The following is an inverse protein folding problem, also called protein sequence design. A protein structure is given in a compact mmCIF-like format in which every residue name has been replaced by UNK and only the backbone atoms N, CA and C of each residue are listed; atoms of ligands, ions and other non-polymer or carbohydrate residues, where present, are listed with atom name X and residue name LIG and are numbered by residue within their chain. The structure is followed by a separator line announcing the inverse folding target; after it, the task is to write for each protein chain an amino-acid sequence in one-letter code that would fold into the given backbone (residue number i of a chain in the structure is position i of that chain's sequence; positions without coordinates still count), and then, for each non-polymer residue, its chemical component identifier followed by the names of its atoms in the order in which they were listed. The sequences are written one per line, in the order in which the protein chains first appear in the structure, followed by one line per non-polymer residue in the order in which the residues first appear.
data_IF_510147264401
#
_entry.id   IF_510147264401
#
_cell.length_a   1.000
_cell.length_b   1.000
_cell.length_c   1.000
_cell.angle_alpha   90.00
_cell.angle_beta   90.00
_cell.angle_gamma   90.00
#
_symmetry.space_group_name_H-M   'P 1'
#
loop_
_entity.id
_entity.type
_entity.pdbx_description
1 polymer ?
#
# COMPACT_ATOMS: atom_id res chain seq x y z
N UNK A 1 34.50 -34.50 -2.17
CA UNK A 1 33.88 -33.13 -3.00
C UNK A 1 32.49 -33.45 -2.72
N UNK A 2 31.84 -32.29 -2.25
CA UNK A 2 30.13 -32.65 -2.06
C UNK A 2 29.59 -31.59 -2.77
N UNK A 3 28.79 -31.82 -3.83
CA UNK A 3 28.55 -31.36 -4.72
C UNK A 3 27.58 -29.52 -4.52
N UNK A 4 27.45 -29.14 -4.94
CA UNK A 4 27.20 -27.63 -5.18
C UNK A 4 26.14 -27.43 -5.22
N UNK A 5 25.13 -26.37 -4.63
CA UNK A 5 23.21 -26.42 -4.28
C UNK A 5 23.95 -24.74 -5.05
N UNK A 6 23.63 -24.51 -6.18
CA UNK A 6 23.13 -23.15 -6.83
C UNK A 6 21.45 -22.93 -6.30
N UNK A 7 21.52 -21.96 -5.55
CA UNK A 7 20.17 -21.58 -5.37
C UNK A 7 19.63 -20.61 -6.00
N UNK A 8 19.30 -20.50 -7.05
CA UNK A 8 18.96 -20.17 -8.58
C UNK A 8 17.93 -19.11 -7.79
N UNK A 9 17.70 -17.83 -7.82
CA UNK A 9 16.54 -16.65 -8.24
C UNK A 9 15.12 -17.48 -7.95
N UNK A 10 14.88 -17.02 -7.50
CA UNK A 10 13.11 -16.31 -7.62
C UNK A 10 13.31 -15.24 -7.81
N UNK A 11 13.21 -14.55 -9.19
CA UNK A 11 12.44 -13.57 -9.42
C UNK A 11 11.55 -13.64 -9.73
N UNK A 12 10.50 -13.42 -8.53
CA UNK A 12 9.20 -13.42 -8.69
C UNK A 12 9.11 -12.11 -9.61
N UNK A 13 7.95 -12.54 -11.07
CA UNK A 13 7.97 -11.80 -11.87
C UNK A 13 6.64 -11.26 -10.81
N UNK A 14 7.38 -9.79 -10.77
CA UNK A 14 6.47 -8.60 -10.64
C UNK A 14 5.27 -8.76 -12.12
N UNK A 15 4.17 -9.33 -11.71
CA UNK A 15 3.20 -9.11 -12.75
C UNK A 15 2.55 -8.19 -12.94
N UNK A 16 3.04 -7.06 -13.29
CA UNK A 16 2.37 -5.79 -13.65
C UNK A 16 0.77 -5.61 -13.36
N UNK A 17 0.36 -5.54 -12.13
CA UNK A 17 -1.03 -4.84 -12.23
C UNK A 17 -1.10 -4.20 -12.90
N UNK A 18 -2.10 -3.95 -13.88
CA UNK A 18 -1.83 -2.91 -15.19
C UNK A 18 -2.37 -1.56 -13.97
N UNK A 19 -1.88 -0.76 -14.63
CA UNK A 19 -2.45 0.33 -14.55
C UNK A 19 -3.96 0.98 -13.94
N UNK A 20 -4.81 0.28 -14.98
CA UNK A 20 -6.51 0.00 -14.86
C UNK A 20 -6.81 -0.50 -13.67
N UNK A 21 -6.13 -1.10 -12.60
CA UNK A 21 -6.61 -2.48 -11.88
C UNK A 21 -6.10 -1.23 -10.45
N UNK A 22 -5.57 -0.61 -10.70
CA UNK A 22 -5.71 0.62 -9.84
C UNK A 22 -6.63 2.01 -9.92
N UNK A 23 -6.34 2.21 -11.45
CA UNK A 23 -7.61 3.52 -11.51
C UNK A 23 -9.17 3.06 -10.95
N UNK A 24 -9.74 1.45 -11.12
CA UNK A 24 -10.60 0.79 -10.98
C UNK A 24 -10.87 0.81 -9.26
N UNK A 25 -9.68 0.59 -8.65
CA UNK A 25 -9.77 0.35 -6.91
C UNK A 25 -9.80 2.45 -6.11
N UNK A 26 -9.15 3.18 -7.31
CA UNK A 26 -9.63 4.77 -6.43
C UNK A 26 -11.29 5.01 -6.99
N UNK A 27 -11.31 4.56 -8.11
CA UNK A 27 -12.52 5.40 -8.60
C UNK A 27 -13.57 4.75 -7.40
N UNK A 28 -13.56 3.49 -6.62
CA UNK A 28 -14.24 2.43 -5.92
C UNK A 28 -13.87 3.18 -4.33
N UNK A 29 -12.87 3.79 -3.96
CA UNK A 29 -13.21 4.89 -3.30
C UNK A 29 -14.13 6.14 -3.51
N UNK A 30 -14.15 6.60 -4.11
CA UNK A 30 -14.88 8.17 -4.55
C UNK A 30 -15.91 7.74 -4.43
N UNK A 31 -16.54 6.48 -4.74
CA UNK A 31 -18.01 6.14 -4.56
C UNK A 31 -18.26 5.42 -3.23
N UNK A 32 -17.60 5.63 -2.37
CA UNK A 32 -17.51 4.75 -1.00
C UNK A 32 -17.56 2.98 -1.20
N UNK A 33 -17.28 2.70 -2.37
CA UNK A 33 -17.29 1.24 -2.62
C UNK A 33 -15.92 0.35 -1.73
N UNK A 34 -16.14 0.58 -0.76
CA UNK A 34 -15.03 0.31 0.61
C UNK A 34 -14.23 -0.78 0.62
N UNK A 35 -15.37 -2.13 0.40
CA UNK A 35 -15.12 -3.67 0.07
C UNK A 35 -14.24 -3.94 -1.58
N UNK A 36 -15.09 -3.13 -2.33
CA UNK A 36 -14.65 -3.21 -3.24
C UNK A 36 -12.90 -2.73 -3.22
N UNK A 37 -12.54 -1.69 -3.01
CA UNK A 37 -11.34 -1.07 -2.93
C UNK A 37 -10.61 -1.42 -2.33
N UNK A 38 -10.80 -1.81 -1.09
CA UNK A 38 -10.71 -3.50 -0.03
C UNK A 38 -9.75 -4.59 -0.83
N UNK A 39 -11.18 -5.23 -1.37
CA UNK A 39 -10.15 -6.42 -2.59
C UNK A 39 -9.65 -6.11 -3.36
N UNK A 40 -9.25 -5.17 -4.32
CA UNK A 40 -8.76 -4.34 -4.94
C UNK A 40 -7.05 -4.40 -4.73
N UNK A 41 -6.86 -3.42 -3.62
CA UNK A 41 -5.94 -2.86 -2.89
C UNK A 41 -4.93 -3.81 -2.51
N UNK A 42 -5.54 -4.69 -1.00
CA UNK A 42 -5.09 -5.78 -0.46
C UNK A 42 -3.93 -6.67 -1.26
N UNK A 43 -4.57 -7.21 -2.24
CA UNK A 43 -3.24 -8.68 -2.49
C UNK A 43 -2.69 -7.72 -3.32
N UNK A 44 -2.72 -6.44 -3.95
CA UNK A 44 -1.41 -5.73 -4.42
C UNK A 44 -0.65 -5.31 -3.63
N UNK A 45 -1.16 -4.55 -2.28
CA UNK A 45 -0.11 -4.14 -1.44
C UNK A 45 0.70 -5.22 -0.84
N UNK A 46 0.32 -6.15 -0.69
CA UNK A 46 0.89 -7.60 -0.31
C UNK A 46 2.37 -8.08 -1.15
N UNK A 47 1.71 -7.32 -2.29
CA UNK A 47 3.18 -7.69 -3.13
C UNK A 47 4.16 -6.78 -2.85
N UNK A 48 4.01 -5.61 -2.58
CA UNK A 48 4.98 -4.84 -2.24
C UNK A 48 4.68 -3.60 -3.21
N UNK A 49 3.07 -3.75 -4.28
CA UNK A 49 2.93 -1.77 -5.06
C UNK A 49 2.99 -1.13 -4.25
N UNK A 50 3.97 -0.39 -4.57
CA UNK A 50 3.25 1.33 -4.01
C UNK A 50 1.88 2.16 -3.55
N UNK A 51 1.60 2.23 -5.15
CA UNK A 51 -0.13 2.68 -4.93
C UNK A 51 -1.25 2.31 -3.86
N UNK A 52 -0.83 0.64 -4.32
CA UNK A 52 -2.12 0.38 -3.76
C UNK A 52 -1.78 -0.33 -1.99
N UNK A 53 -0.25 0.24 -1.51
CA UNK A 53 0.04 0.57 -0.08
C UNK A 53 -0.28 1.85 0.16
N UNK A 54 -0.21 3.00 -0.59
CA UNK A 54 -1.11 4.15 -0.29
C UNK A 54 -2.86 4.01 -0.40
N UNK A 55 -3.22 3.21 -0.93
CA UNK A 55 -4.52 2.71 -0.83
C UNK A 55 -5.25 2.35 0.32
N UNK A 56 -4.34 1.22 0.86
CA UNK A 56 -4.84 0.73 2.29
C UNK A 56 -4.41 1.56 3.63
N UNK A 57 -3.33 2.56 3.13
CA UNK A 57 -3.55 3.86 4.16
C UNK A 57 -4.39 4.52 4.00
N UNK A 58 -4.90 4.93 2.74
CA UNK A 58 -6.14 5.71 3.02
C UNK A 58 -7.49 4.68 2.93
N UNK A 59 -7.35 3.72 3.48
CA UNK A 59 -8.59 3.08 4.06
C UNK A 59 -8.41 3.15 5.31
N UNK A 60 -7.73 2.97 6.07
CA UNK A 60 -7.48 2.78 7.51
C UNK A 60 -7.60 4.32 8.04
N UNK A 61 -6.79 4.98 7.25
CA UNK A 61 -7.20 6.39 7.51
C UNK A 61 -8.95 6.62 7.50
N UNK A 62 -9.62 6.30 6.75
CA UNK A 62 -11.02 6.75 6.38
C UNK A 62 -11.83 5.67 7.60
N UNK A 63 -11.74 4.70 7.98
CA UNK A 63 -12.02 3.24 8.44
C UNK A 63 -13.09 2.91 7.27
N UNK A 64 -12.33 2.58 5.97
CA UNK A 64 -13.47 2.41 4.91
C UNK A 64 -13.16 1.17 4.36
N UNK A 65 -14.17 -0.03 5.33
CA UNK A 65 -14.24 -1.37 4.94
C UNK A 65 -13.01 -1.94 6.00
N UNK A 66 -12.51 -1.38 6.43
CA UNK A 66 -11.32 -1.89 7.47
C UNK A 66 -11.98 -0.80 9.23
N UNK A 67 -11.73 -1.17 10.00
CA UNK A 67 -11.62 -0.10 11.27
C UNK A 67 -10.65 1.41 11.18
N UNK A 68 -11.11 1.97 11.77
CA UNK A 68 -10.46 3.49 11.27
C UNK A 68 -8.98 3.48 12.32
N UNK A 69 -7.65 3.26 11.64
CA UNK A 69 -7.17 3.16 12.76
C UNK A 69 -5.32 3.40 11.98
N UNK A 70 -5.12 5.26 12.56
CA UNK A 70 -4.04 5.48 12.00
C UNK A 70 -2.63 5.34 11.89
N UNK A 71 -2.00 4.54 13.24
CA UNK A 71 -0.97 3.60 13.30
C UNK A 71 -0.90 2.53 11.82
N UNK A 72 -2.00 1.55 11.58
CA UNK A 72 -1.82 0.84 10.53
C UNK A 72 -2.00 1.88 9.04
N UNK A 73 -2.91 3.25 9.42
CA UNK A 73 -2.04 4.21 8.16
C UNK A 73 -1.01 4.73 7.82
N UNK A 74 -0.26 5.06 9.01
CA UNK A 74 0.73 5.32 8.65
C UNK A 74 1.78 4.38 8.49
N UNK A 75 1.86 2.88 8.89
CA UNK A 75 2.93 2.31 8.65
C UNK A 75 2.52 1.93 7.23
N UNK A 76 1.17 1.61 6.54
CA UNK A 76 1.18 1.48 5.19
C UNK A 76 2.02 2.79 4.36
N UNK A 77 1.38 4.09 4.74
CA UNK A 77 2.16 5.41 4.02
C UNK A 77 3.91 5.34 4.44
N UNK A 78 4.38 4.78 4.96
CA UNK A 78 5.71 4.66 5.32
C UNK A 78 6.37 3.65 4.39
N UNK A 79 5.51 2.47 4.55
CA UNK A 79 6.35 1.47 3.09
C UNK A 79 6.03 1.89 1.80
N UNK A 80 5.31 2.72 1.42
CA UNK A 80 5.14 3.09 -0.14
C UNK A 80 6.03 4.60 0.02
N UNK A 81 6.25 5.23 0.83
CA UNK A 81 6.60 6.45 0.82
C UNK A 81 8.38 6.14 1.07
N UNK A 82 8.91 4.26 1.50
CA UNK A 82 9.88 3.96 1.43
C UNK A 82 10.32 3.90 -0.13
N UNK A 83 9.03 3.79 -1.02
CA UNK A 83 9.46 3.50 -2.71
C UNK A 83 9.56 4.16 -3.37
N UNK A 84 8.97 5.75 -3.00
CA UNK A 84 9.19 7.15 -3.49
C UNK A 84 8.03 7.40 -3.96
N UNK A 85 6.55 6.47 -3.10
CA UNK A 85 5.17 7.23 -3.82
C UNK A 85 4.70 8.56 -3.35
N UNK A 86 5.14 9.51 -4.01
CA UNK A 86 4.49 11.44 -3.23
C UNK A 86 3.46 11.28 -3.15
N UNK A 87 1.90 10.36 -2.95
CA UNK A 87 0.95 10.64 -2.39
C UNK A 87 1.02 10.00 -1.01
N UNK A 88 1.57 9.03 -1.25
CA UNK A 88 2.51 8.79 0.63
C UNK A 88 2.72 9.07 1.37
N UNK A 89 4.12 9.88 0.35
CA UNK A 89 5.24 11.30 1.04
C UNK A 89 3.95 12.52 1.73
N UNK A 90 3.28 13.12 0.69
CA UNK A 90 1.92 14.04 1.29
C UNK A 90 1.56 13.79 2.27
N UNK A 91 1.22 12.39 2.38
CA UNK A 91 -0.14 11.85 3.44
C UNK A 91 0.68 11.84 4.97
N UNK A 92 1.93 11.34 5.04
CA UNK A 92 2.98 10.64 5.97
C UNK A 92 3.28 12.21 6.36
N UNK A 93 3.40 13.14 5.67
CA UNK A 93 3.88 14.58 6.26
C UNK A 93 2.72 15.33 7.02
N UNK A 94 1.52 14.68 6.72
CA UNK A 94 0.54 15.39 7.28
C UNK A 94 0.00 14.81 8.11
N UNK A 95 0.63 13.26 8.57
CA UNK A 95 0.14 12.77 10.01
C UNK A 95 1.52 13.12 11.05
N UNK A 96 2.50 13.56 10.52
CA UNK A 96 3.15 14.14 11.35
C UNK A 96 3.07 15.47 11.84
N UNK A 97 2.39 16.15 11.11
CA UNK A 97 2.06 17.66 11.55
C UNK A 97 0.41 17.07 12.42
N UNK A 98 -0.28 16.22 12.24
CA UNK A 98 -1.50 15.66 13.23
C UNK A 98 -1.58 15.56 14.54
N UNK A 99 -0.28 14.73 14.65
CA UNK A 99 0.84 14.22 15.46
C UNK A 99 0.22 12.48 15.23
N UNK A 100 -0.05 12.12 14.76
CA UNK A 100 -0.48 10.30 14.34
C UNK A 100 0.92 9.85 13.96
N UNK A 101 1.84 10.43 13.84
CA UNK A 101 3.14 9.53 13.16
C UNK A 101 4.36 10.52 13.81
N UNK A 102 5.78 9.94 14.38
CA UNK A 102 6.72 10.30 15.28
C UNK A 102 7.71 10.51 14.06
N UNK A 103 8.49 11.25 13.89
CA UNK A 103 9.24 10.79 12.90
C UNK A 103 10.77 9.93 13.81
N UNK A 104 11.35 9.16 13.32
CA UNK A 104 12.11 7.97 13.99
C UNK A 104 13.48 8.83 14.26
#
# INVERSE_FOLDING_TARGET
MRAGALVLLAFGFAGTASAGQLEDAKAALEHRHCSVALGLWRPLAEQGNATAETGMGILYENGCGVPKDETQAVAWYQKAAGQGDAEAEYRLGERYVLGYAQPA
#
